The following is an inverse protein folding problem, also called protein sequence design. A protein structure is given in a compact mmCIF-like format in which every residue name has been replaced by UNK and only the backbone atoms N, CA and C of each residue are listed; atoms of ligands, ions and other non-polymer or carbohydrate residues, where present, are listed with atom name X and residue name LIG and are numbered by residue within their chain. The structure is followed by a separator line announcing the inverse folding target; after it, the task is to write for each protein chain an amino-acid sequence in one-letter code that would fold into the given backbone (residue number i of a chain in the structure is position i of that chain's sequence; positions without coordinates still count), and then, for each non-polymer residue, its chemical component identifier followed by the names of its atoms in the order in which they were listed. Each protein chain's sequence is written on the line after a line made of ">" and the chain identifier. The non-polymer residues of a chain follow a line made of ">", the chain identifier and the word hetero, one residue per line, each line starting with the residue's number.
data_IF_148494802832
#
_entry.id   IF_148494802832
#
_cell.length_a   1.000
_cell.length_b   1.000
_cell.length_c   1.000
_cell.angle_alpha   90.00
_cell.angle_beta   90.00
_cell.angle_gamma   90.00
#
_symmetry.space_group_name_H-M   'P 1'
#
loop_
_entity.id
_entity.type
_entity.pdbx_description
1 polymer ?
#
# COMPACT_ATOMS: atom_id res chain seq x y z
N UNK A 1 8.04 25.74 -1.62
CA UNK A 1 8.00 24.80 -0.93
C UNK A 1 6.43 24.34 -0.22
N UNK A 2 5.65 24.17 -0.40
CA UNK A 2 4.67 22.95 0.64
C UNK A 2 5.22 22.51 1.74
N UNK A 3 5.20 22.70 2.72
CA UNK A 3 5.36 21.93 3.79
C UNK A 3 4.09 22.09 4.59
N UNK A 4 4.19 21.15 5.32
CA UNK A 4 3.27 20.68 6.42
C UNK A 4 4.19 20.08 7.85
N UNK A 5 4.39 21.11 9.06
CA UNK A 5 4.89 20.39 10.31
C UNK A 5 4.38 20.75 11.19
N UNK A 6 4.19 19.46 11.76
CA UNK A 6 3.45 19.44 13.50
C UNK A 6 4.67 19.53 14.41
N UNK A 7 4.81 20.10 15.33
CA UNK A 7 5.80 20.17 16.54
C UNK A 7 5.07 20.10 17.89
N UNK A 8 6.11 20.37 18.87
CA UNK A 8 5.40 20.86 20.44
C UNK A 8 4.59 19.17 20.62
N UNK A 9 3.48 19.26 21.37
CA UNK A 9 3.08 18.44 21.63
C UNK A 9 1.59 18.67 20.60
N UNK A 10 1.57 19.14 19.31
CA UNK A 10 0.32 19.68 18.32
C UNK A 10 -0.34 18.36 18.14
N UNK A 11 -2.23 18.15 18.02
CA UNK A 11 -2.96 17.74 17.89
C UNK A 11 -3.30 17.57 16.41
N UNK A 12 -3.41 16.90 15.50
CA UNK A 12 -4.25 16.73 14.31
C UNK A 12 -5.30 15.71 14.37
N UNK A 13 -6.95 15.83 14.70
CA UNK A 13 -7.61 14.66 14.51
C UNK A 13 -8.22 15.17 13.43
N UNK A 14 -7.77 14.12 12.62
CA UNK A 14 -8.79 14.00 11.03
C UNK A 14 -10.16 13.45 11.62
N UNK A 15 -11.22 14.15 10.92
CA UNK A 15 -12.48 13.90 10.57
C UNK A 15 -13.11 12.70 9.75
N UNK A 16 -14.36 12.09 9.69
CA UNK A 16 -14.88 11.43 8.40
C UNK A 16 -14.65 12.59 7.34
N UNK A 17 -14.01 12.10 6.15
CA UNK A 17 -14.46 12.49 4.87
C UNK A 17 -13.34 12.64 4.27
N UNK A 18 -12.24 13.07 4.88
CA UNK A 18 -10.68 13.23 5.19
C UNK A 18 -10.03 12.24 4.68
N UNK A 19 -9.70 12.02 3.39
CA UNK A 19 -8.95 11.08 3.10
C UNK A 19 -7.83 10.83 2.41
N UNK A 20 -7.14 11.96 2.45
CA UNK A 20 -5.91 12.47 2.23
C UNK A 20 -5.40 13.61 2.59
N UNK A 21 -4.02 13.23 3.29
CA UNK A 21 -3.11 14.37 3.12
C UNK A 21 -1.82 14.66 2.57
N UNK A 22 -1.53 15.46 1.81
CA UNK A 22 -0.35 15.65 0.58
C UNK A 22 0.31 17.25 1.06
N UNK A 23 1.87 17.00 0.99
CA UNK A 23 2.51 17.87 1.06
C UNK A 23 3.85 18.20 0.09
N UNK A 24 4.96 18.69 -0.14
CA UNK A 24 6.46 18.38 -0.78
C UNK A 24 7.05 17.66 0.00
N UNK A 25 6.80 18.36 1.71
CA UNK A 25 7.63 17.70 3.07
C UNK A 25 6.18 17.64 3.60
N UNK A 26 6.34 16.40 4.71
CA UNK A 26 5.04 16.17 6.10
C UNK A 26 5.98 15.48 6.81
N UNK A 27 5.89 16.83 7.93
CA UNK A 27 6.41 16.44 9.43
C UNK A 27 5.86 16.08 10.57
N UNK A 28 5.70 15.27 11.02
CA UNK A 28 5.73 14.76 12.50
C UNK A 28 6.70 14.67 13.68
N UNK A 29 6.83 16.14 14.49
CA UNK A 29 8.18 16.35 15.07
C UNK A 29 7.86 15.82 16.20
N UNK A 30 8.71 15.97 17.39
CA UNK A 30 8.72 15.82 18.74
C UNK A 30 7.49 14.90 19.44
N UNK A 31 6.17 15.33 20.60
CA UNK A 31 5.92 14.92 20.91
C UNK A 31 3.95 15.00 19.87
N UNK A 32 4.42 15.35 18.86
CA UNK A 32 3.01 15.84 18.17
C UNK A 32 2.56 14.87 17.60
N UNK A 33 1.12 14.03 17.32
CA UNK A 33 -0.13 13.03 17.15
C UNK A 33 -1.09 13.53 16.12
N UNK A 34 -0.80 12.77 14.92
CA UNK A 34 -1.83 12.68 13.87
C UNK A 34 -2.72 11.35 13.80
N UNK A 35 -3.76 11.94 14.16
CA UNK A 35 -5.12 10.71 14.49
C UNK A 35 -5.52 10.49 12.98
N UNK A 36 -5.91 9.53 12.09
CA UNK A 36 -6.74 8.94 11.22
C UNK A 36 -8.20 9.55 11.59
N UNK A 37 -8.75 9.23 10.71
CA UNK A 37 -10.50 9.44 10.62
C UNK A 37 -10.77 8.08 11.08
N UNK A 38 -11.87 8.00 12.27
CA UNK A 38 -12.60 6.87 12.37
C UNK A 38 -14.33 6.59 11.50
N UNK A 39 -14.39 5.50 11.33
CA UNK A 39 -15.38 4.78 10.65
C UNK A 39 -15.50 5.20 8.90
N UNK A 40 -14.01 5.54 8.99
CA UNK A 40 -13.90 5.22 7.13
C UNK A 40 -13.54 3.76 6.86
N UNK A 41 -14.13 3.15 5.70
CA UNK A 41 -13.65 1.53 5.03
C UNK A 41 -12.62 1.65 3.96
N UNK A 42 -12.50 2.73 3.44
CA UNK A 42 -11.08 3.39 2.94
C UNK A 42 -10.07 3.94 3.19
N UNK A 43 -8.95 3.48 2.36
CA UNK A 43 -7.25 3.56 2.44
C UNK A 43 -7.37 5.34 2.68
N UNK A 44 -6.58 5.42 3.63
CA UNK A 44 -6.37 6.85 4.29
C UNK A 44 -4.89 7.50 4.02
N UNK A 45 -4.86 8.22 3.18
CA UNK A 45 -3.34 8.96 2.44
C UNK A 45 -2.32 9.77 3.13
N UNK A 46 -1.52 9.53 3.40
CA UNK A 46 -0.35 10.55 3.44
C UNK A 46 0.57 10.46 2.35
N UNK A 47 0.79 11.80 2.08
CA UNK A 47 1.61 11.75 0.82
C UNK A 47 2.62 12.76 1.05
N UNK A 48 3.79 12.32 0.85
CA UNK A 48 4.77 13.19 0.55
C UNK A 48 5.66 13.02 -0.83
N UNK A 49 5.87 14.41 -1.18
CA UNK A 49 6.35 14.62 -2.71
C UNK A 49 7.89 13.98 -2.20
N UNK A 50 8.80 14.53 -1.08
CA UNK A 50 10.12 14.34 -1.13
C UNK A 50 10.25 14.16 0.12
N UNK A 51 9.56 14.15 1.47
CA UNK A 51 10.13 13.60 2.85
C UNK A 51 9.08 13.27 3.31
N UNK A 52 8.64 12.12 4.09
CA UNK A 52 7.84 11.67 5.05
C UNK A 52 8.48 11.39 6.48
N UNK A 53 8.10 12.14 7.41
CA UNK A 53 8.85 12.07 8.90
C UNK A 53 8.10 11.78 10.15
N UNK A 54 8.63 10.89 10.53
CA UNK A 54 7.75 10.87 12.42
C UNK A 54 8.77 10.76 13.22
N UNK A 55 9.08 11.72 13.70
CA UNK A 55 10.36 11.82 14.66
C UNK A 55 10.27 10.97 16.00
N UNK A 56 11.01 10.48 16.48
CA UNK A 56 10.85 9.73 18.00
C UNK A 56 10.14 9.44 18.78
N UNK A 57 9.50 10.91 19.57
CA UNK A 57 8.23 10.87 20.42
C UNK A 57 7.23 11.46 19.29
N UNK A 58 7.07 11.22 18.28
CA UNK A 58 5.58 11.50 17.42
C UNK A 58 5.12 10.41 16.76
N UNK A 59 3.74 10.37 16.87
CA UNK A 59 2.49 9.33 16.65
C UNK A 59 2.06 9.91 15.62
N UNK A 60 1.27 8.77 14.45
CA UNK A 60 0.46 8.45 13.86
C UNK A 60 -0.52 7.27 13.91
N UNK A 61 -1.32 7.68 14.38
CA UNK A 61 -2.47 6.23 15.01
C UNK A 61 -3.33 6.30 14.31
N UNK A 62 -3.88 5.21 13.66
CA UNK A 62 -5.16 4.98 13.03
C UNK A 62 -5.91 3.64 14.00
N UNK A 63 -5.20 3.71 15.24
CA UNK A 63 -5.48 2.43 16.24
C UNK A 63 -7.15 2.35 16.64
N UNK A 64 -8.13 1.72 16.52
CA UNK A 64 -9.17 1.32 16.58
C UNK A 64 -10.29 2.22 15.52
N UNK A 65 -9.79 2.51 14.17
CA UNK A 65 -10.45 3.35 13.29
C UNK A 65 -11.04 2.82 12.28
N UNK A 66 -11.01 0.95 12.39
CA UNK A 66 -11.67 0.35 11.66
C UNK A 66 -12.82 -0.26 11.67
N UNK A 67 -13.28 -0.74 11.52
CA UNK A 67 -14.70 -1.95 11.57
C UNK A 67 -15.14 -1.62 13.36
N UNK A 68 -16.34 -1.09 13.18
CA UNK A 68 -17.04 -1.52 14.62
C UNK A 68 -17.32 -2.79 15.30
N UNK A 69 -17.27 -3.13 16.20
CA UNK A 69 -18.13 -4.33 16.61
C UNK A 69 -19.09 -4.78 16.11
N UNK A 70 -18.83 -6.47 15.65
CA UNK A 70 -19.90 -7.41 14.91
C UNK A 70 -19.79 -6.50 13.16
N UNK A 71 -18.66 -5.82 12.97
CA UNK A 71 -18.54 -5.24 11.55
C UNK A 71 -17.37 -5.69 10.96
N UNK A 72 -17.17 -5.66 9.75
CA UNK A 72 -16.54 -5.81 9.13
C UNK A 72 -16.54 -6.25 7.27
N UNK A 73 -15.53 -6.62 7.11
CA UNK A 73 -15.44 -6.41 5.18
C UNK A 73 -15.74 -7.75 4.67
N UNK A 74 -16.70 -8.42 3.99
CA UNK A 74 -17.20 -9.18 3.26
C UNK A 74 -16.02 -10.27 3.69
N UNK A 75 -15.29 -10.15 2.67
CA UNK A 75 -13.92 -11.12 2.43
C UNK A 75 -13.80 -11.38 4.00
N UNK A 76 -13.74 -11.17 4.46
CA UNK A 76 -12.99 -11.20 6.38
C UNK A 76 -13.96 -12.33 7.14
N UNK A 77 -13.51 -13.04 7.55
CA UNK A 77 -14.28 -14.66 8.50
C UNK A 77 -14.98 -13.74 9.55
N UNK A 78 -16.33 -14.30 9.27
CA UNK A 78 -17.54 -13.46 10.34
C UNK A 78 -16.91 -13.35 11.49
N UNK A 79 -16.44 -14.68 12.07
CA UNK A 79 -15.95 -15.08 13.48
C UNK A 79 -17.31 -16.16 14.30
N UNK A 80 -16.81 -16.88 14.95
CA UNK A 80 -17.69 -17.53 16.06
C UNK A 80 -17.92 -16.66 16.94
N UNK A 81 -18.95 -17.20 17.81
CA UNK A 81 -19.21 -16.64 19.59
C UNK A 81 -17.98 -16.90 20.19
N UNK A 82 -17.43 -15.53 20.67
CA UNK A 82 -16.79 -15.39 21.73
C UNK A 82 -15.29 -14.90 21.03
N UNK A 83 -15.25 -14.63 19.23
CA UNK A 83 -14.18 -14.55 18.52
C UNK A 83 -13.69 -13.40 18.66
N UNK A 84 -12.09 -12.76 18.29
CA UNK A 84 -12.06 -11.20 17.98
C UNK A 84 -11.98 -11.44 16.79
N UNK A 85 -11.75 -10.27 16.43
CA UNK A 85 -11.65 -9.43 14.65
C UNK A 85 -10.79 -10.26 13.85
N UNK A 86 -11.15 -10.82 12.69
CA UNK A 86 -10.15 -11.78 11.61
C UNK A 86 -9.60 -10.54 10.68
N UNK A 87 -8.34 -10.36 10.60
CA UNK A 87 -7.85 -9.73 9.22
C UNK A 87 -6.77 -10.45 8.48
N UNK A 88 -5.32 -9.96 8.88
CA UNK A 88 -4.04 -10.93 8.48
C UNK A 88 -3.74 -12.16 8.78
N UNK A 89 -4.01 -12.46 9.81
CA UNK A 89 -4.18 -13.96 10.36
C UNK A 89 -5.27 -14.94 10.19
N UNK A 90 -4.97 -16.09 10.41
CA UNK A 90 -5.77 -17.31 10.62
C UNK A 90 -5.48 -18.38 10.37
N UNK A 91 -6.59 -19.61 10.73
CA UNK A 91 -6.27 -20.67 9.85
C UNK A 91 -7.11 -20.64 8.71
N UNK A 92 -6.65 -21.34 7.77
CA UNK A 92 -6.46 -21.33 6.03
C UNK A 92 -8.34 -20.73 5.84
N UNK A 93 -7.94 -19.81 5.05
CA UNK A 93 -9.94 -19.28 4.74
C UNK A 93 -10.35 -17.93 5.64
N UNK A 94 -9.42 -18.04 6.98
CA UNK A 94 -10.02 -17.26 7.55
C UNK A 94 -9.18 -15.66 7.75
N UNK A 95 -8.01 -15.68 7.38
CA UNK A 95 -7.54 -14.47 6.81
C UNK A 95 -8.52 -13.43 5.49
N UNK A 96 -7.78 -12.47 5.38
CA UNK A 96 -9.05 -11.54 4.71
C UNK A 96 -8.40 -9.81 3.89
N UNK A 97 -8.36 -10.40 3.00
CA UNK A 97 -7.64 -8.41 2.13
C UNK A 97 -6.23 -9.23 1.54
N UNK A 98 -5.47 -8.22 0.99
CA UNK A 98 -4.32 -8.51 0.04
C UNK A 98 -2.69 -8.65 1.08
N UNK A 99 -2.08 -9.60 0.93
CA UNK A 99 -1.05 -9.61 1.93
C UNK A 99 0.39 -8.36 1.26
N UNK A 100 0.08 -8.44 0.11
CA UNK A 100 0.94 -7.36 -1.17
C UNK A 100 0.77 -6.49 -0.79
N UNK A 101 -0.67 -5.76 -1.26
CA UNK A 101 -1.42 -4.66 -1.58
C UNK A 101 -2.69 -4.67 -0.54
N UNK A 102 -2.27 -4.80 1.03
CA UNK A 102 -2.91 -4.46 1.87
C UNK A 102 -4.01 -2.83 2.25
N UNK A 103 -5.55 -2.82 1.81
CA UNK A 103 -6.23 -1.59 1.54
C UNK A 103 -7.29 -1.53 2.30
N UNK A 104 -7.42 -3.01 3.18
CA UNK A 104 -8.62 -3.02 4.41
C UNK A 104 -8.86 -2.84 5.25
N UNK A 105 -9.43 -1.74 6.31
CA UNK A 105 -9.64 -1.45 7.67
C UNK A 105 -9.72 -3.06 8.27
N UNK A 106 -9.50 -3.01 9.48
CA UNK A 106 -9.43 -4.36 10.44
C UNK A 106 -10.71 -4.51 10.81
N UNK A 107 -11.79 -5.77 10.82
CA UNK A 107 -12.88 -6.51 11.60
C UNK A 107 -12.49 -5.44 13.03
N UNK A 108 -13.92 -5.25 13.02
CA UNK A 108 -14.66 -5.09 14.59
C UNK A 108 -14.27 -6.62 15.37
N UNK A 109 -14.01 -6.70 16.52
CA UNK A 109 -14.66 -8.42 17.38
C UNK A 109 -15.99 -8.42 17.85
N UNK A 110 -16.15 -9.56 17.94
CA UNK A 110 -17.26 -10.26 18.34
C UNK A 110 -18.17 -10.02 19.62
N UNK A 111 -19.38 -9.28 19.15
CA UNK A 111 -20.06 -8.57 20.98
C UNK A 111 -20.55 -9.79 21.25
N UNK A 112 -20.37 -10.64 22.67
CA UNK A 112 -20.61 -11.46 23.83
C UNK A 112 -22.09 -11.26 24.19
N UNK A 113 -22.43 -9.93 24.74
CA UNK A 113 -23.55 -9.96 25.06
C UNK A 113 -24.03 -8.36 25.30
N UNK A 114 -25.19 -7.88 25.21
CA UNK A 114 -25.31 -6.80 24.90
C UNK A 114 -24.82 -5.53 25.89
N UNK A 115 -23.85 -6.13 27.09
CA UNK A 115 -23.37 -5.18 27.75
C UNK A 115 -21.55 -5.30 27.43
N UNK A 116 -21.47 -5.77 26.31
CA UNK A 116 -20.06 -6.39 26.09
C UNK A 116 -19.55 -6.20 24.82
N UNK A 117 -19.37 -5.22 24.55
CA UNK A 117 -18.72 -4.33 22.64
C UNK A 117 -17.63 -5.22 22.71
N UNK A 118 -17.56 -5.74 21.25
CA UNK A 118 -16.04 -5.69 20.72
C UNK A 118 -15.64 -4.72 20.27
N UNK A 119 -14.10 -4.96 20.38
CA UNK A 119 -13.23 -3.76 20.10
C UNK A 119 -13.26 -3.16 18.83
N UNK A 120 -12.61 -2.43 18.12
CA UNK A 120 -13.11 -1.63 17.02
C UNK A 120 -11.93 -2.24 16.33
N UNK A 121 -11.57 -2.37 14.93
CA UNK A 121 -10.49 -2.53 13.85
C UNK A 121 -9.70 -1.56 13.66
N UNK A 122 -8.23 -2.05 13.78
CA UNK A 122 -7.55 -0.80 12.89
C UNK A 122 -7.93 0.30 11.93
N UNK A 123 -7.43 0.76 11.42
CA UNK A 123 -7.60 1.57 10.26
C UNK A 123 -6.89 1.61 9.48
N UNK A 124 -6.79 2.30 8.17
CA UNK A 124 -6.02 1.49 6.68
C UNK A 124 -5.31 3.05 6.35
N UNK A 125 -3.73 2.88 6.40
CA UNK A 125 -2.62 3.69 5.94
C UNK A 125 -1.74 3.46 4.57
N UNK A 126 -1.93 4.35 3.53
CA UNK A 126 -1.37 4.14 2.78
C UNK A 126 -0.20 5.84 3.03
N UNK A 127 1.46 5.19 3.52
CA UNK A 127 2.10 5.89 3.02
C UNK A 127 3.03 6.23 1.62
N UNK A 128 3.18 7.22 1.01
CA UNK A 128 3.51 7.12 -0.22
C UNK A 128 4.53 8.52 -0.48
N UNK A 129 5.66 8.27 -0.76
CA UNK A 129 6.92 8.82 -1.10
C UNK A 129 7.85 8.14 -2.05
N UNK A 130 7.59 8.22 -3.18
CA UNK A 130 8.44 7.81 -4.18
C UNK A 130 8.80 8.74 -5.41
N UNK A 131 8.28 9.89 -5.43
CA UNK A 131 8.16 10.62 -6.72
C UNK A 131 9.99 10.47 -7.16
N UNK A 132 10.67 10.55 -6.26
CA UNK A 132 11.85 10.37 -7.45
C UNK A 132 12.87 9.50 -6.25
N UNK A 133 14.21 9.43 -6.91
CA UNK A 133 15.38 8.77 -6.38
C UNK A 133 15.29 9.23 -4.77
N UNK A 134 15.59 10.41 -5.11
CA UNK A 134 15.44 10.75 -3.03
C UNK A 134 14.61 11.17 -2.38
N UNK A 135 13.52 10.77 -3.03
CA UNK A 135 12.26 10.76 -2.30
C UNK A 135 12.49 9.83 -0.87
N UNK A 136 12.58 10.27 0.42
CA UNK A 136 12.81 9.68 2.08
C UNK A 136 11.22 9.38 2.83
N UNK A 137 11.06 7.97 3.02
CA UNK A 137 10.53 8.41 4.46
C UNK A 137 11.31 7.83 5.89
N UNK A 138 11.44 8.71 6.46
CA UNK A 138 12.19 8.42 8.11
C UNK A 138 10.92 8.08 9.00
N UNK A 139 11.19 7.17 10.02
CA UNK A 139 10.45 6.72 10.92
C UNK A 139 11.01 5.92 12.20
N UNK A 140 10.95 6.95 12.78
CA UNK A 140 12.00 6.65 14.54
C UNK A 140 10.34 6.77 15.30
N UNK A 141 9.74 7.34 15.33
CA UNK A 141 8.35 7.26 16.11
C UNK A 141 7.82 6.01 16.10
N UNK A 142 6.13 6.37 15.97
CA UNK A 142 5.07 5.22 15.85
C UNK A 142 4.24 5.69 15.17
N UNK A 143 4.27 4.54 13.94
CA UNK A 143 2.78 4.71 13.06
C UNK A 143 1.90 3.25 13.80
N UNK A 144 0.51 3.65 13.90
CA UNK A 144 0.42 2.31 14.42
C UNK A 144 -1.38 2.63 13.43
N UNK A 145 -1.29 0.92 13.13
CA UNK A 145 -2.98 0.50 13.01
C UNK A 145 -3.70 -0.35 13.44
N UNK A 146 -3.17 -0.22 14.91
CA UNK A 146 -3.69 -1.27 15.92
C UNK A 146 -5.24 -1.67 16.48
N UNK A 147 -5.79 -2.63 16.05
CA UNK A 147 -7.22 -3.02 16.93
C UNK A 147 -6.89 -2.89 18.39
N UNK A 148 -8.39 -2.17 18.72
CA UNK A 148 -9.10 -2.12 19.94
C UNK A 148 -9.06 -3.26 20.65
N UNK A 149 -8.73 -2.82 22.07
CA UNK A 149 -9.15 -3.89 23.08
C UNK A 149 -11.07 -3.97 23.22
N UNK A 150 -11.45 -5.43 23.55
CA UNK A 150 -12.36 -5.53 23.83
C UNK A 150 -13.43 -5.23 25.03
N UNK A 151 -14.33 -4.88 25.08
CA UNK A 151 -15.06 -4.16 26.58
C UNK A 151 -14.85 -5.29 27.42
N UNK A 152 -14.44 -4.91 29.09
CA UNK A 152 -14.52 -5.64 29.97
C UNK A 152 -16.16 -5.82 30.06
N UNK A 153 -16.78 -6.89 30.98
CA UNK A 153 -17.67 -7.04 31.51
C UNK A 153 -17.82 -8.14 32.83
N UNK A 154 -18.72 -8.26 33.66
CA UNK A 154 -18.99 -9.08 34.97
C UNK A 154 -19.15 -10.53 34.43
N UNK A 155 -19.66 -10.43 33.22
CA UNK A 155 -19.90 -11.97 32.85
C UNK A 155 -18.90 -12.46 31.58
N UNK A 156 -19.27 -12.08 30.27
CA UNK A 156 -18.31 -12.31 29.51
C UNK A 156 -17.84 -11.15 28.48
N UNK A 157 -16.49 -10.39 28.58
CA UNK A 157 -15.90 -9.87 28.01
C UNK A 157 -15.95 -9.65 26.06
N UNK A 158 -15.90 -8.50 25.57
CA UNK A 158 -15.65 -8.87 23.93
C UNK A 158 -14.68 -9.32 23.34
N UNK A 159 -14.44 -9.55 22.01
CA UNK A 159 -13.46 -9.93 21.74
C UNK A 159 -12.70 -8.64 21.09
N UNK A 160 -11.38 -8.89 21.22
CA UNK A 160 -10.43 -7.89 20.37
C UNK A 160 -10.65 -7.44 18.74
N UNK A 161 -10.90 -6.38 18.33
CA UNK A 161 -10.67 -5.73 17.25
C UNK A 161 -9.38 -6.62 16.23
N UNK A 162 -9.43 -6.31 15.26
CA UNK A 162 -8.29 -6.82 14.44
C UNK A 162 -6.84 -5.44 14.02
N UNK A 163 -6.19 -5.74 13.98
CA UNK A 163 -5.32 -5.11 13.12
C UNK A 163 -5.69 -4.23 11.95
N UNK A 164 -5.24 -3.58 11.55
CA UNK A 164 -5.67 -2.97 10.41
C UNK A 164 -4.93 -2.93 9.17
N UNK A 165 -4.54 -1.93 8.09
CA UNK A 165 -3.67 -2.24 6.99
C UNK A 165 -2.76 -1.03 7.11
N UNK A 166 -1.91 -1.11 6.49
CA UNK A 166 -0.51 -0.64 6.02
C UNK A 166 0.46 -1.00 5.15
N UNK A 167 -0.08 0.49 3.92
CA UNK A 167 1.14 0.01 3.01
C UNK A 167 1.89 1.07 2.74
N UNK A 168 3.52 0.52 2.70
CA UNK A 168 4.54 1.88 3.17
C UNK A 168 4.77 1.68 1.29
N UNK A 169 4.57 2.72 0.60
CA UNK A 169 5.26 3.07 -1.20
C UNK A 169 6.73 3.90 -0.63
N UNK A 170 7.67 3.55 -0.81
CA UNK A 170 8.66 4.40 -0.78
C UNK A 170 9.64 4.23 -1.58
N UNK A 171 10.87 5.41 -1.94
CA UNK A 171 11.56 5.23 -2.79
C UNK A 171 12.92 4.75 -1.54
N UNK A 172 12.66 5.25 -0.66
CA UNK A 172 13.93 5.27 0.55
C UNK A 172 13.27 5.04 1.96
N UNK A 173 13.44 3.74 2.85
CA UNK A 173 12.45 3.90 4.10
C UNK A 173 13.97 3.89 5.05
N UNK A 174 14.02 4.55 6.27
CA UNK A 174 14.68 4.55 7.36
C UNK A 174 14.54 5.06 8.45
N UNK A 175 15.06 4.70 9.75
CA UNK A 175 14.81 5.02 10.87
C UNK A 175 14.66 4.27 12.27
N UNK A 176 14.47 4.01 13.12
CA UNK A 176 14.61 3.30 14.42
C UNK A 176 13.29 2.99 14.58
N UNK A 177 12.10 3.46 14.84
CA UNK A 177 10.99 3.22 14.84
C UNK A 177 9.79 2.23 15.22
N UNK A 178 8.51 2.55 15.40
CA UNK A 178 7.58 1.37 14.95
C UNK A 178 7.10 1.37 13.54
N UNK A 179 6.48 0.16 13.28
CA UNK A 179 5.54 0.33 12.55
C UNK A 179 4.43 -1.15 12.92
N UNK A 180 3.05 -1.00 13.51
CA UNK A 180 2.47 -1.15 14.07
C UNK A 180 0.83 -1.98 13.45
N UNK A 181 0.58 -3.29 12.92
CA UNK A 181 -0.87 -3.44 12.68
C UNK A 181 -1.32 -4.71 13.85
N UNK A 182 -1.27 -4.32 14.93
CA UNK A 182 -1.24 -5.52 16.09
C UNK A 182 -2.62 -5.53 16.37
N UNK A 183 -3.30 -6.60 16.64
CA UNK A 183 -4.67 -7.30 17.21
C UNK A 183 -4.99 -6.07 17.94
N UNK A 184 -6.28 -6.32 18.75
CA UNK A 184 -6.65 -5.47 19.98
C UNK A 184 -6.45 -6.80 21.20
N UNK A 185 -6.55 -6.72 22.84
CA UNK A 185 -6.32 -7.44 23.65
C UNK A 185 -7.97 -8.09 23.68
N UNK A 186 -8.43 -8.76 24.25
CA UNK A 186 -9.64 -9.45 24.38
C UNK A 186 -9.86 -9.02 25.94
N UNK A 187 -11.33 -8.52 26.04
CA UNK A 187 -11.98 -8.36 26.92
C UNK A 187 -11.87 -9.62 28.08
N UNK A 188 -12.07 -8.94 29.38
CA UNK A 188 -11.66 -10.35 30.37
C UNK A 188 -13.31 -10.18 30.86
N UNK A 189 -13.75 -11.46 31.19
CA UNK A 189 -14.52 -11.45 32.17
C UNK A 189 -13.94 -11.52 33.54
N UNK A 190 -14.87 -12.36 34.32
CA UNK A 190 -14.76 -12.87 35.89
C UNK A 190 -14.44 -14.31 35.89
N UNK A 191 -14.38 -14.99 34.99
CA UNK A 191 -14.19 -16.21 34.79
C UNK A 191 -13.42 -17.18 33.62
N UNK A 192 -12.35 -18.26 33.47
CA UNK A 192 -11.72 -18.39 32.59
C UNK A 192 -12.96 -19.10 31.24
N UNK A 193 -13.93 -19.04 31.69
CA UNK A 193 -15.35 -19.71 30.88
C UNK A 193 -15.51 -18.27 29.84
N UNK A 194 -15.50 -17.34 30.35
CA UNK A 194 -16.01 -16.26 29.82
C UNK A 194 -15.20 -15.34 28.69
N UNK A 195 -14.46 -15.71 29.11
CA UNK A 195 -13.56 -14.74 27.94
C UNK A 195 -13.39 -14.82 26.94
N UNK A 196 -13.00 -13.87 26.18
CA UNK A 196 -13.21 -13.66 24.62
C UNK A 196 -12.03 -13.65 24.16
N UNK A 197 -11.55 -14.35 22.52
CA UNK A 197 -10.53 -14.25 21.73
C UNK A 197 -10.08 -12.80 21.54
N UNK A 198 -8.43 -12.77 21.64
CA UNK A 198 -7.97 -11.45 20.73
C UNK A 198 -7.91 -10.91 19.79
N UNK A 199 -7.66 -9.95 19.23
CA UNK A 199 -7.88 -9.41 17.47
C UNK A 199 -6.62 -10.49 16.91
N UNK A 200 -6.89 -10.45 15.80
CA UNK A 200 -6.23 -10.92 14.75
C UNK A 200 -5.07 -9.85 14.72
N UNK A 201 -3.83 -9.70 14.14
CA UNK A 201 -2.92 -9.22 13.59
C UNK A 201 -2.80 -8.82 12.15
N UNK A 202 -3.43 -7.43 11.75
CA UNK A 202 -3.43 -6.58 10.91
C UNK A 202 -2.36 -7.49 9.67
N UNK A 203 -2.36 -6.46 8.39
CA UNK A 203 -1.45 -6.33 7.32
C UNK A 203 -0.45 -5.01 6.88
N UNK A 204 1.13 -5.00 6.75
CA UNK A 204 1.84 -4.47 6.90
C UNK A 204 2.66 -4.91 5.57
N UNK A 205 2.35 -4.26 4.69
CA UNK A 205 3.34 -4.21 3.04
C UNK A 205 4.29 -3.00 2.84
N UNK A 206 5.53 -3.13 2.49
CA UNK A 206 6.48 -2.27 2.31
C UNK A 206 7.09 -2.65 1.16
N UNK A 207 6.77 -1.33 0.39
CA UNK A 207 7.01 -1.34 -0.95
C UNK A 207 8.42 -0.55 -1.44
N UNK A 208 9.69 -0.55 -0.95
CA UNK A 208 10.65 0.11 -1.00
C UNK A 208 11.33 -0.19 -2.14
N UNK A 209 11.79 0.92 -3.57
CA UNK A 209 12.45 0.19 -4.31
C UNK A 209 13.79 0.74 -4.37
N UNK A 210 14.49 1.15 -3.11
CA UNK A 210 16.02 1.12 -3.09
C UNK A 210 16.23 0.84 -1.69
N UNK A 211 16.55 -0.15 -1.76
CA UNK A 211 16.75 -1.21 -0.43
C UNK A 211 18.26 -1.24 -0.19
N UNK A 212 18.75 -0.02 0.31
CA UNK A 212 20.02 -0.27 1.27
C UNK A 212 19.22 -1.40 2.43
N UNK A 213 19.48 -2.70 2.61
CA UNK A 213 18.89 -3.87 3.42
C UNK A 213 19.20 -3.48 4.78
N UNK A 214 19.76 -2.16 5.26
CA UNK A 214 20.41 -1.65 6.52
C UNK A 214 19.47 -0.29 7.10
N UNK A 215 18.72 0.20 5.87
CA UNK A 215 18.85 1.78 6.73
C UNK A 215 17.19 1.68 7.40
N UNK A 216 16.41 0.94 7.85
CA UNK A 216 15.29 0.90 8.44
C UNK A 216 15.53 -0.27 9.54
N UNK A 217 16.16 0.63 11.03
CA UNK A 217 16.54 -0.90 11.61
C UNK A 217 15.12 -0.85 13.15
N UNK A 218 14.48 -0.17 12.86
CA UNK A 218 12.62 -0.32 13.76
C UNK A 218 12.37 -1.66 14.02
N UNK A 219 11.09 -1.40 14.22
CA UNK A 219 10.10 -2.58 14.48
C UNK A 219 8.84 -2.79 13.55
N UNK A 220 8.90 -3.46 12.54
CA UNK A 220 7.61 -3.88 12.17
C UNK A 220 6.89 -4.99 12.70
N UNK A 221 5.70 -5.04 12.82
CA UNK A 221 4.95 -5.98 13.69
C UNK A 221 3.13 -5.81 13.76
N UNK A 222 3.06 -7.14 13.31
CA UNK A 222 1.49 -7.16 13.18
C UNK A 222 1.05 -8.61 14.12
N UNK A 223 1.47 -8.21 15.48
CA UNK A 223 0.95 -9.64 16.47
C UNK A 223 -0.76 -9.80 16.39
N UNK A 224 -0.94 -10.84 17.04
CA UNK A 224 -2.19 -11.42 17.87
C UNK A 224 -2.23 -10.07 18.65
N UNK A 225 -3.40 -9.77 19.26
CA UNK A 225 -3.86 -8.80 20.55
C UNK A 225 -3.97 -9.58 21.38
N UNK A 226 -3.05 -9.13 22.90
CA UNK A 226 -2.72 -9.77 24.17
C UNK A 226 -4.34 -10.46 24.60
N UNK A 227 -4.24 -12.35 25.04
CA UNK A 227 -4.89 -12.67 25.97
C UNK A 227 -5.34 -12.14 27.33
N UNK A 228 -6.45 -12.63 27.80
CA UNK A 228 -6.90 -11.69 29.17
C UNK A 228 -6.32 -13.40 29.96
N UNK A 229 -5.66 -12.47 31.12
CA UNK A 229 -4.74 -13.27 32.49
C UNK A 229 -5.31 -14.38 32.74
N UNK A 230 -6.99 -14.52 32.71
CA UNK A 230 -7.79 -15.60 33.33
C UNK A 230 -7.89 -17.03 32.10
N UNK A 231 -7.35 -16.24 30.77
CA UNK A 231 -7.65 -17.57 29.89
C UNK A 231 -6.30 -16.87 28.69
N UNK A 232 -5.69 -17.14 28.87
CA UNK A 232 -4.19 -17.08 28.18
C UNK A 232 -3.92 -18.06 26.73
N UNK A 233 -4.80 -19.04 26.65
CA UNK A 233 -4.50 -19.35 25.14
C UNK A 233 -6.12 -19.00 24.49
N UNK A 234 -6.55 -18.27 24.62
CA UNK A 234 -7.55 -17.15 23.60
C UNK A 234 -7.18 -16.00 22.80
N UNK A 235 -5.80 -16.17 21.94
CA UNK A 235 -5.41 -15.70 21.16
C UNK A 235 -5.58 -15.54 19.90
N UNK A 236 -5.98 -14.58 19.42
CA UNK A 236 -6.26 -14.22 17.85
C UNK A 236 -4.82 -14.47 17.02
N UNK A 237 -5.11 -14.88 15.47
CA UNK A 237 -3.73 -15.53 15.21
C UNK A 237 -2.98 -13.96 14.48
N UNK A 238 -1.89 -14.22 14.20
CA UNK A 238 -0.89 -13.06 14.16
C UNK A 238 -1.46 -12.93 12.43
N UNK A 239 -1.18 -11.33 12.11
CA UNK A 239 -0.94 -10.91 11.24
C UNK A 239 0.23 -11.44 10.28
N UNK A 240 0.26 -10.47 8.70
CA UNK A 240 1.47 -10.36 7.81
C UNK A 240 2.11 -8.76 7.91
N UNK A 241 3.52 -9.22 7.48
CA UNK A 241 4.26 -8.35 7.38
C UNK A 241 4.99 -9.06 5.97
N UNK A 242 4.77 -8.42 5.08
CA UNK A 242 5.36 -8.44 3.39
C UNK A 242 6.34 -7.05 3.06
N UNK A 243 7.51 -7.57 2.99
CA UNK A 243 8.62 -7.10 2.34
C UNK A 243 8.87 -7.53 0.92
N UNK A 244 8.36 -6.33 -0.09
CA UNK A 244 8.41 -6.69 -1.47
C UNK A 244 9.94 -6.91 -1.55
N UNK A 245 9.86 -7.97 -2.69
CA UNK A 245 11.62 -8.38 -2.41
C UNK A 245 12.33 -7.28 -3.69
N UNK A 246 13.82 -6.68 -3.09
CA UNK A 246 14.60 -5.95 -3.81
C UNK A 246 14.53 -6.66 -5.91
N UNK A 247 14.67 -7.70 -5.65
CA UNK A 247 14.36 -8.25 -7.49
C UNK A 247 12.97 -8.22 -7.56
N UNK A 248 12.92 -6.59 -8.09
CA UNK A 248 11.85 -6.90 -9.55
C UNK A 248 12.50 -8.39 -10.62
N UNK A 249 11.89 -9.09 -10.63
CA UNK A 249 11.88 -9.75 -11.84
C UNK A 249 12.18 -9.40 -13.16
N UNK A 250 12.53 -8.32 -13.99
CA UNK A 250 12.82 -7.52 -14.98
C UNK A 250 13.19 -8.49 -15.65
N UNK A 251 11.93 -8.66 -16.35
CA UNK A 251 11.66 -9.72 -17.71
C UNK A 251 11.78 -8.63 -19.11
N UNK A 252 13.17 -8.19 -18.94
CA UNK A 252 12.84 -7.59 -20.81
C UNK A 252 13.08 -8.80 -21.57
N UNK A 253 11.77 -8.97 -22.34
CA UNK A 253 11.51 -9.42 -23.37
C UNK A 253 12.31 -8.86 -24.79
N UNK A 254 13.45 -8.76 -24.80
CA UNK A 254 13.57 -8.44 -26.47
C UNK A 254 12.95 -9.95 -27.11
N UNK A 255 13.70 -9.33 -28.58
CA UNK A 255 13.01 -10.16 -30.18
C UNK A 255 12.27 -11.19 -29.77
N UNK A 256 10.79 -11.53 -29.99
CA UNK A 256 9.85 -12.45 -30.18
C UNK A 256 9.54 -12.52 -31.65
N UNK A 257 10.34 -13.66 -32.22
CA UNK A 257 10.26 -14.15 -33.47
C UNK A 257 9.54 -15.46 -33.12
N UNK A 258 8.60 -15.51 -34.12
CA UNK A 258 8.15 -16.80 -34.64
C UNK A 258 9.10 -17.68 -35.71
N UNK A 259 8.35 -19.00 -36.14
CA UNK A 259 9.06 -19.70 -37.00
C UNK A 259 7.59 -19.63 -38.05
N UNK A 260 8.03 -19.42 -39.26
CA UNK A 260 6.95 -19.48 -39.96
C UNK A 260 5.78 -21.34 -40.18
N UNK A 261 4.73 -21.22 -39.66
CA UNK A 261 3.84 -21.98 -39.54
C UNK A 261 3.51 -22.41 -38.00
N UNK A 262 4.14 -21.91 -36.82
CA UNK A 262 3.79 -21.69 -35.72
C UNK A 262 2.57 -20.63 -35.41
N UNK A 263 1.79 -20.90 -34.94
CA UNK A 263 0.81 -19.80 -34.15
C UNK A 263 1.30 -18.50 -33.67
N UNK A 264 0.39 -17.52 -33.38
CA UNK A 264 0.69 -16.55 -33.29
C UNK A 264 1.24 -16.66 -31.32
N UNK A 265 2.37 -16.39 -31.05
CA UNK A 265 3.18 -16.37 -29.62
C UNK A 265 2.61 -15.44 -28.85
N UNK A 266 2.36 -15.99 -27.38
CA UNK A 266 1.77 -14.81 -26.53
C UNK A 266 2.35 -14.82 -25.22
N UNK A 267 2.89 -13.65 -24.86
CA UNK A 267 3.41 -13.65 -23.78
C UNK A 267 2.32 -13.26 -22.39
N UNK A 268 2.44 -14.22 -21.30
CA UNK A 268 1.41 -14.59 -20.39
C UNK A 268 1.98 -13.56 -19.34
N UNK A 269 1.50 -12.68 -18.92
CA UNK A 269 2.06 -11.78 -17.52
C UNK A 269 0.76 -11.97 -16.26
N UNK A 270 1.19 -13.50 -15.58
CA UNK A 270 0.76 -14.03 -14.52
C UNK A 270 0.84 -12.77 -13.12
N UNK A 271 -0.32 -12.71 -12.60
CA UNK A 271 -0.76 -11.95 -11.31
C UNK A 271 0.96 -12.09 -10.50
N UNK A 272 1.10 -10.50 -9.84
CA UNK A 272 2.21 -10.36 -8.88
C UNK A 272 3.67 -10.12 -9.88
N UNK A 273 3.54 -10.13 -11.39
CA UNK A 273 4.61 -10.10 -12.37
C UNK A 273 4.42 -8.54 -12.60
N UNK A 274 5.54 -7.81 -12.54
CA UNK A 274 5.44 -6.03 -13.15
C UNK A 274 6.29 -6.52 -14.80
N UNK A 275 5.75 -6.51 -15.63
CA UNK A 275 6.72 -6.49 -17.09
C UNK A 275 6.45 -5.06 -18.16
N UNK A 276 8.01 -4.49 -18.02
CA UNK A 276 8.18 -3.65 -18.87
C UNK A 276 8.82 -3.81 -20.37
N UNK A 277 8.30 -3.34 -21.26
CA UNK A 277 8.44 -3.59 -22.78
C UNK A 277 8.92 -2.26 -23.26
N UNK A 278 10.54 -2.17 -23.37
CA UNK A 278 10.61 -1.59 -24.64
C UNK A 278 11.33 -1.71 -25.79
N UNK A 279 10.82 -0.03 -26.94
CA UNK A 279 10.47 -0.60 -28.18
C UNK A 279 11.13 -1.48 -28.69
N UNK A 280 10.03 -2.02 -29.94
CA UNK A 280 11.25 -2.96 -30.67
C UNK A 280 11.99 -2.12 -31.86
N UNK A 281 13.18 -3.07 -32.51
CA UNK A 281 13.46 -2.75 -33.83
C UNK A 281 12.70 -3.54 -35.33
N UNK A 282 12.72 -3.02 -36.38
CA UNK A 282 12.97 -2.43 -37.20
C UNK A 282 12.43 -1.51 -37.88
N UNK A 283 13.50 -0.37 -39.10
CA UNK A 283 12.55 0.18 -39.93
C UNK A 283 12.16 1.48 -40.41
N UNK A 284 12.75 2.57 -40.35
CA UNK A 284 12.98 3.91 -40.94
C UNK A 284 12.15 5.49 -39.99
N UNK A 285 12.49 5.77 -39.63
CA UNK A 285 12.34 7.02 -38.50
C UNK A 285 11.81 8.15 -39.45
N UNK A 286 10.87 8.63 -38.60
CA UNK A 286 10.58 10.05 -38.77
C UNK A 286 10.52 10.65 -37.08
N UNK A 287 11.49 11.82 -36.85
CA UNK A 287 11.04 12.32 -35.62
C UNK A 287 10.76 13.78 -35.85
N UNK A 288 9.64 14.66 -35.44
CA UNK A 288 9.52 15.76 -35.41
C UNK A 288 10.03 16.56 -33.70
N UNK A 289 10.34 17.79 -34.06
CA UNK A 289 11.11 18.96 -33.13
C UNK A 289 10.37 19.36 -32.29
N UNK A 290 10.12 19.48 -31.17
CA UNK A 290 9.24 20.75 -30.23
C UNK A 290 10.15 22.02 -30.02
N UNK A 291 10.21 22.98 -30.46
CA UNK A 291 10.92 24.92 -29.94
C UNK A 291 10.09 25.12 -29.34
N UNK A 292 10.95 25.45 -27.58
CA UNK A 292 10.18 26.67 -26.91
C UNK A 292 11.37 27.76 -26.92
N UNK A 293 10.99 29.18 -27.00
CA UNK A 293 11.55 30.32 -26.75
C UNK A 293 11.40 30.69 -25.74
N UNK A 294 12.68 31.13 -25.08
CA UNK A 294 12.37 32.18 -24.39
C UNK A 294 12.96 33.74 -24.90
N UNK A 295 12.30 34.41 -24.58
CA UNK A 295 12.63 35.98 -25.46
C UNK A 295 13.86 36.71 -24.84
N UNK A 296 14.53 37.25 -25.36
CA UNK A 296 16.01 37.54 -24.81
C UNK A 296 15.51 39.09 -24.09
N UNK A 297 14.65 39.29 -22.97
CA UNK A 297 15.13 40.71 -22.57
C UNK A 297 15.01 40.84 -20.54
N UNK A 298 15.01 39.48 -20.82
CA UNK A 298 15.71 39.45 -19.51
C UNK A 298 17.04 39.04 -18.80
N UNK A 299 18.05 39.35 -19.65
CA UNK A 299 19.19 39.39 -19.08
C UNK A 299 20.76 40.22 -19.63
N UNK A 300 20.89 41.00 -18.82
CA UNK A 300 22.17 41.81 -19.62
C UNK A 300 23.81 40.82 -19.47
N UNK A 301 23.72 40.66 -21.07
CA UNK A 301 25.28 40.38 -21.25
C UNK A 301 25.96 39.19 -20.42
N UNK A 302 25.32 38.10 -20.58
CA UNK A 302 25.51 36.53 -20.87
C UNK A 302 24.55 35.44 -21.94
N UNK A 303 25.83 34.87 -22.51
CA UNK A 303 25.48 33.84 -23.78
C UNK A 303 24.29 33.01 -23.38
N UNK A 304 23.03 32.92 -24.24
CA UNK A 304 21.97 32.22 -24.43
C UNK A 304 22.45 30.52 -24.47
N UNK A 305 22.14 29.89 -23.78
CA UNK A 305 22.64 28.23 -24.25
C UNK A 305 20.94 27.61 -24.10
N UNK A 306 20.45 27.15 -25.36
CA UNK A 306 19.22 26.45 -25.62
C UNK A 306 19.55 25.03 -25.33
N UNK A 307 19.05 24.50 -24.37
CA UNK A 307 19.07 23.26 -24.27
C UNK A 307 18.14 22.14 -25.41
N UNK A 308 18.22 21.63 -26.33
CA UNK A 308 17.63 20.47 -27.17
C UNK A 308 17.87 19.58 -26.12
N UNK A 309 16.86 18.88 -25.31
CA UNK A 309 16.81 17.35 -24.72
C UNK A 309 16.13 16.56 -25.79
N UNK A 310 16.09 15.69 -26.44
CA UNK A 310 15.59 14.63 -27.22
C UNK A 310 15.99 13.43 -26.23
N UNK A 311 14.67 12.97 -25.86
CA UNK A 311 14.61 11.47 -25.36
C UNK A 311 13.86 10.55 -26.13
N UNK A 312 14.61 9.82 -26.84
CA UNK A 312 14.25 9.19 -28.14
C UNK A 312 13.04 7.52 -27.35
N UNK A 313 12.05 7.73 -27.63
CA UNK A 313 11.36 6.12 -26.85
C UNK A 313 10.60 5.87 -28.39
N UNK A 314 10.69 4.68 -29.34
CA UNK A 314 10.21 4.36 -30.04
C UNK A 314 8.76 3.93 -29.42
N UNK A 315 7.08 3.99 -30.57
CA UNK A 315 6.37 3.82 -30.09
C UNK A 315 6.41 2.08 -30.15
N UNK A 316 5.88 1.23 -29.35
CA UNK A 316 5.66 0.03 -29.01
C UNK A 316 4.44 -0.86 -30.28
N UNK A 317 5.49 -1.17 -31.53
CA UNK A 317 4.72 -1.84 -32.34
C UNK A 317 4.71 -3.53 -31.62
N UNK A 318 3.23 -3.95 -31.70
CA UNK A 318 2.99 -5.21 -31.96
C UNK A 318 2.16 -5.72 -32.66
N UNK A 319 2.76 -6.37 -33.26
CA UNK A 319 2.57 -7.18 -34.80
C UNK A 319 2.61 -8.58 -35.28
N UNK A 320 3.27 -9.34 -34.05
CA UNK A 320 3.76 -10.53 -34.81
C UNK A 320 3.41 -11.45 -32.90
N UNK A 321 2.97 -10.74 -31.90
CA UNK A 321 2.69 -11.68 -30.58
C UNK A 321 1.66 -10.91 -30.39
N UNK A 322 0.61 -11.95 -29.07
CA UNK A 322 -0.43 -11.26 -28.44
C UNK A 322 0.05 -11.33 -27.09
N UNK A 323 -0.64 -10.36 -26.41
CA UNK A 323 0.08 -10.14 -25.17
C UNK A 323 -1.56 -10.38 -24.47
N UNK A 324 -1.47 -11.05 -23.15
CA UNK A 324 -2.01 -11.51 -22.38
C UNK A 324 -2.20 -11.11 -20.68
N UNK A 325 -2.42 -9.95 -19.70
CA UNK A 325 -2.69 -9.60 -18.86
C UNK A 325 -3.67 -10.08 -17.88
N UNK A 326 -3.04 -11.27 -16.94
CA UNK A 326 -4.39 -11.71 -15.93
C UNK A 326 -4.68 -10.62 -14.91
N UNK A 327 -5.30 -11.14 -13.94
CA UNK A 327 -5.78 -9.71 -13.20
C UNK A 327 -4.88 -10.31 -11.86
N UNK A 328 -4.78 -9.06 -11.47
CA UNK A 328 -3.75 -8.62 -10.91
C UNK A 328 -1.87 -8.67 -10.81
N UNK A 329 -1.92 -8.08 -12.20
CA UNK A 329 -0.64 -8.62 -13.34
C UNK A 329 -0.79 -6.91 -13.94
N UNK A 330 0.60 -6.39 -14.22
CA UNK A 330 0.47 -5.21 -14.43
C UNK A 330 1.61 -5.15 -15.64
N UNK A 331 1.18 -4.21 -16.73
CA UNK A 331 2.22 -4.30 -17.78
C UNK A 331 2.67 -2.26 -18.01
N UNK A 332 4.09 -2.55 -18.07
CA UNK A 332 4.26 -0.53 -17.89
C UNK A 332 4.78 -0.78 -19.32
N UNK A 333 3.95 -0.10 -20.38
CA UNK A 333 4.24 0.16 -22.15
C UNK A 333 4.61 1.81 -22.06
N UNK A 334 5.51 1.99 -23.12
CA UNK A 334 6.06 3.26 -23.54
C UNK A 334 4.86 4.28 -23.82
N UNK A 335 4.83 5.60 -24.16
CA UNK A 335 3.72 5.97 -24.23
C UNK A 335 2.96 5.75 -25.18
N UNK A 336 3.27 5.84 -26.59
CA UNK A 336 2.66 5.14 -27.60
C UNK A 336 2.69 3.84 -27.89
N UNK A 337 1.73 3.04 -27.87
CA UNK A 337 1.61 1.61 -28.87
C UNK A 337 0.60 1.13 -29.43
N UNK A 338 1.11 0.46 -30.62
CA UNK A 338 0.30 -0.07 -31.99
C UNK A 338 0.40 -1.19 -31.86
N UNK A 339 -1.33 -1.57 -32.23
CA UNK A 339 -1.14 -3.24 -31.76
C UNK A 339 -1.59 -3.62 -33.73
N UNK A 340 -1.17 -4.21 -34.22
CA UNK A 340 -1.78 -4.62 -35.71
C UNK A 340 -1.80 -6.08 -36.28
N UNK A 341 -2.92 -6.48 -36.55
CA UNK A 341 -2.93 -8.04 -36.46
C UNK A 341 -2.64 -8.84 -35.63
N UNK A 342 -3.01 -8.19 -34.22
CA UNK A 342 -2.69 -9.31 -32.78
C UNK A 342 -3.49 -8.85 -31.79
N UNK A 343 -3.67 -9.34 -30.73
CA UNK A 343 -4.21 -9.46 -29.31
C UNK A 343 -3.84 -8.74 -28.37
N UNK A 344 -4.29 -7.34 -27.63
CA UNK A 344 -4.11 -7.55 -26.03
C UNK A 344 -5.39 -7.24 -25.15
N UNK A 345 -5.44 -8.40 -24.31
CA UNK A 345 -5.97 -8.79 -23.49
C UNK A 345 -5.89 -8.29 -22.04
N UNK A 346 -6.51 -7.79 -21.20
CA UNK A 346 -6.38 -6.91 -20.14
C UNK A 346 -7.38 -6.84 -18.99
N UNK A 347 -7.26 -8.34 -18.58
CA UNK A 347 -7.84 -8.43 -16.88
C UNK A 347 -7.02 -7.86 -15.91
N UNK A 348 -5.82 -7.34 -16.04
CA UNK A 348 -4.74 -6.93 -14.83
C UNK A 348 -5.14 -5.10 -15.13
N UNK A 349 -3.69 -4.82 -15.12
CA UNK A 349 -3.41 -3.14 -15.26
C UNK A 349 -2.13 -2.99 -16.46
N UNK A 350 -2.67 -2.00 -16.75
CA UNK A 350 -1.51 -1.34 -18.17
C UNK A 350 -1.00 0.12 -17.70
N UNK A 351 0.33 0.75 -17.72
CA UNK A 351 0.64 1.96 -16.82
C UNK A 351 1.55 2.70 -18.08
N UNK A 352 1.31 3.78 -18.48
CA UNK A 352 2.57 4.21 -19.00
C UNK A 352 1.74 4.96 -20.19
N UNK A 353 0.63 4.39 -21.04
CA UNK A 353 0.44 4.65 -21.98
C UNK A 353 -0.35 5.87 -22.53
N UNK A 354 -0.10 6.73 -23.28
CA UNK A 354 -0.91 7.98 -23.58
C UNK A 354 -1.73 8.04 -25.25
N UNK A 355 -1.16 7.26 -25.93
CA UNK A 355 -1.86 6.93 -26.73
C UNK A 355 -1.85 4.85 -27.50
N UNK A 356 -2.89 4.81 -28.08
CA UNK A 356 -3.30 3.33 -27.90
C UNK A 356 -3.79 3.29 -29.74
N UNK A 357 -3.08 2.88 -30.82
CA UNK A 357 -4.11 2.41 -31.71
C UNK A 357 -3.86 0.88 -31.99
N UNK A 358 -5.44 0.52 -32.43
CA UNK A 358 -5.89 -0.83 -32.71
C UNK A 358 -5.77 -0.55 -34.23
N UNK A 359 -5.04 -1.90 -34.88
CA UNK A 359 -5.22 -1.40 -36.77
C UNK A 359 -5.30 -3.00 -36.63
N UNK A 360 -6.20 -3.45 -37.25
CA UNK A 360 -6.98 -4.71 -38.09
C UNK A 360 -5.64 -5.06 -38.86
N UNK A 361 -4.42 -4.32 -39.62
CA UNK A 361 -3.67 -4.65 -40.66
C UNK A 361 -4.12 -4.76 -41.65
N UNK A 362 -4.13 -4.06 -42.98
CA UNK A 362 -4.18 -4.88 -44.21
C UNK A 362 -3.00 -5.75 -44.99
#
# INVERSE_FOLDING_TARGET
>A
MARLRMVGDARLDLTEGVTAIGAAELWVDDSATMSLPAGQTSQFRLQARDSLRVSASATVTGDGKGYTSDKRHESCHAGGTYEGGFHGGGPAGKACGDYEWPVLVGAGGIQYSSYSNGGTGGGSLLILCNHTHDSEVVIDGTVSVAGAAGSQAASYGGGGGAGGSMLVVASRLSGSGTLSADGGGSGAGTTSGYTSYSGSGGRIALHITQTRRAAFAGTVRARAGQPSSVSPTRIGPPGTVFCMPDARALLTLGNITTTPGAGLPTVHVRGGTTVTIAGLADGVVQTGHLLSHVQPNDVDGGGLTTQTRSTVMRPLEVSVASIRVHEHGRVVVPPTVVVRGASLTVDGEVVGLHSLLLDRGR
#
